data_IF_199967223597
#
_entry.id   IF_199967223597
#
_cell.length_a   1.000
_cell.length_b   1.000
_cell.length_c   1.000
_cell.angle_alpha   90.00
_cell.angle_beta   90.00
_cell.angle_gamma   90.00
#
_symmetry.space_group_name_H-M   'P 1'
#
loop_
_entity.id
_entity.type
_entity.pdbx_description
1 polymer ?
#
# COMPACT_ATOMS: atom_id res chain seq x y z
N UNK A 1 3.68 33.06 43.46
CA UNK A 1 2.72 32.37 42.51
C UNK A 1 3.95 31.86 41.39
N UNK A 2 4.15 30.40 40.84
CA UNK A 2 4.62 29.94 40.15
C UNK A 2 3.87 29.34 38.93
N UNK A 3 4.08 29.81 37.77
CA UNK A 3 3.69 29.48 36.60
C UNK A 3 3.53 28.09 36.28
N UNK A 4 2.45 27.26 35.72
CA UNK A 4 2.86 25.95 35.15
C UNK A 4 3.49 25.83 34.53
N UNK A 5 5.08 25.14 34.51
CA UNK A 5 6.09 24.97 33.31
C UNK A 5 5.23 24.55 32.38
N UNK A 6 5.07 24.92 30.86
CA UNK A 6 4.30 24.14 29.63
C UNK A 6 4.18 22.85 29.28
N UNK A 7 5.47 22.04 29.93
CA UNK A 7 5.36 21.01 29.92
C UNK A 7 5.14 19.90 30.13
N UNK A 8 4.10 18.61 29.81
CA UNK A 8 3.49 17.55 30.05
C UNK A 8 2.05 17.65 30.39
N UNK A 9 1.31 18.11 29.82
CA UNK A 9 -0.02 16.71 29.54
C UNK A 9 0.24 15.64 29.18
N UNK A 10 0.37 14.29 29.49
CA UNK A 10 1.05 13.40 28.58
C UNK A 10 -0.62 12.74 27.37
N UNK A 11 -1.31 13.36 27.97
CA UNK A 11 -2.95 13.06 26.98
C UNK A 11 -2.64 13.65 25.99
N UNK A 12 -2.52 15.20 25.88
CA UNK A 12 -2.48 15.74 24.77
C UNK A 12 -1.08 15.79 23.75
N UNK A 13 -0.10 15.16 24.13
CA UNK A 13 1.18 14.03 23.42
C UNK A 13 1.02 13.00 23.05
N UNK A 14 -0.14 11.97 23.89
CA UNK A 14 -0.58 10.75 23.26
C UNK A 14 -1.87 10.52 22.40
N UNK A 15 -2.43 11.57 22.30
CA UNK A 15 -3.10 12.72 21.62
C UNK A 15 -2.45 12.93 19.64
N UNK A 16 -1.59 13.99 20.21
CA UNK A 16 -1.07 14.47 18.72
C UNK A 16 -0.02 13.39 18.00
N UNK A 17 0.35 12.24 19.04
CA UNK A 17 1.16 11.27 18.28
C UNK A 17 0.26 10.23 17.90
N UNK A 18 -1.19 10.12 18.18
CA UNK A 18 -1.87 9.47 17.53
C UNK A 18 -2.33 10.29 16.07
N UNK A 19 -2.71 10.96 15.79
CA UNK A 19 -3.16 12.42 15.09
C UNK A 19 -1.79 11.62 13.91
N UNK A 20 -0.35 12.02 14.64
CA UNK A 20 0.74 11.67 13.84
C UNK A 20 0.87 10.15 13.09
N UNK A 21 0.54 9.34 14.24
CA UNK A 21 0.92 8.00 13.83
C UNK A 21 -0.28 7.63 12.46
N UNK A 22 -1.46 7.79 12.81
CA UNK A 22 -2.80 8.08 11.51
C UNK A 22 -2.58 8.77 10.16
N UNK A 23 -1.87 9.77 9.57
CA UNK A 23 -1.43 10.12 8.95
C UNK A 23 -0.09 9.93 8.55
N UNK A 24 0.19 9.07 9.29
CA UNK A 24 1.69 8.11 8.62
C UNK A 24 1.22 6.99 7.85
N UNK A 25 0.60 6.82 8.66
CA UNK A 25 -0.36 5.33 7.79
C UNK A 25 -0.90 5.88 6.86
N UNK A 26 -1.95 6.70 6.47
CA UNK A 26 -2.77 6.90 5.40
C UNK A 26 -1.78 6.90 4.16
N UNK A 27 -0.72 8.12 4.36
CA UNK A 27 0.90 7.94 3.60
C UNK A 27 1.27 6.77 3.26
N UNK A 28 1.25 5.55 3.86
CA UNK A 28 1.54 4.23 3.60
C UNK A 28 0.94 3.37 2.98
N UNK A 29 -0.52 3.69 3.66
CA UNK A 29 -1.56 2.98 2.69
C UNK A 29 -1.59 3.80 1.16
N UNK A 30 -1.53 4.73 0.73
CA UNK A 30 -1.04 5.44 -0.43
C UNK A 30 -0.03 5.16 -1.43
N UNK A 31 0.63 5.12 -0.74
CA UNK A 31 1.59 4.38 -1.50
C UNK A 31 1.59 3.01 -1.81
N UNK A 32 1.02 2.62 -0.65
CA UNK A 32 0.66 0.73 -0.81
C UNK A 32 -0.09 0.37 -2.33
N UNK A 33 -0.80 1.79 -2.36
CA UNK A 33 -2.37 1.51 -3.32
C UNK A 33 -1.49 2.00 -4.85
N UNK A 34 -0.34 2.90 -5.05
CA UNK A 34 0.48 3.11 -5.83
C UNK A 34 1.52 2.13 -6.44
N UNK A 35 1.97 1.47 -5.51
CA UNK A 35 2.68 0.29 -5.96
C UNK A 35 2.23 -0.95 -6.32
N UNK A 36 0.65 -1.45 -5.84
CA UNK A 36 0.27 -2.34 -6.36
C UNK A 36 -0.90 -2.22 -7.76
N UNK A 37 -0.78 -0.72 -7.71
CA UNK A 37 -1.23 -0.65 -9.47
C UNK A 37 -0.51 -0.70 -10.09
N UNK A 38 1.12 -0.14 -9.68
CA UNK A 38 1.98 0.00 -10.87
C UNK A 38 2.45 -1.63 -10.89
N UNK A 39 2.56 -2.52 -10.13
CA UNK A 39 2.57 -4.17 -9.55
C UNK A 39 1.81 -4.30 -11.30
N UNK A 40 0.28 -4.41 -10.81
CA UNK A 40 -0.48 -4.82 -11.74
C UNK A 40 -0.27 -4.55 -12.87
N UNK A 41 -0.01 -2.99 -13.16
CA UNK A 41 0.33 -2.83 -14.74
C UNK A 41 1.29 -3.72 -15.29
N UNK A 42 2.27 -4.06 -14.46
CA UNK A 42 3.40 -4.55 -14.92
C UNK A 42 3.22 -6.03 -15.58
N UNK A 43 2.06 -6.89 -14.87
CA UNK A 43 1.92 -8.29 -14.68
C UNK A 43 1.25 -8.53 -16.00
N UNK A 44 0.46 -7.17 -15.91
CA UNK A 44 -0.69 -7.26 -17.62
C UNK A 44 0.21 -6.93 -18.66
N UNK A 45 1.54 -6.32 -18.83
CA UNK A 45 2.15 -6.00 -19.98
C UNK A 45 3.09 -7.32 -19.92
N UNK A 46 3.28 -7.73 -18.99
CA UNK A 46 4.35 -8.97 -18.89
C UNK A 46 3.28 -10.38 -19.45
N UNK A 47 2.59 -10.56 -19.18
CA UNK A 47 1.46 -11.20 -19.41
C UNK A 47 1.05 -11.41 -21.25
N UNK A 48 0.70 -9.85 -21.41
CA UNK A 48 0.57 -9.45 -22.95
C UNK A 48 1.97 -9.64 -23.70
N UNK A 49 2.62 -9.88 -23.77
CA UNK A 49 3.92 -10.07 -24.30
C UNK A 49 4.20 -11.51 -24.07
N UNK A 50 3.39 -12.22 -23.29
CA UNK A 50 3.27 -13.93 -23.88
C UNK A 50 4.21 -14.65 -22.79
N UNK A 51 4.19 -14.21 -21.62
CA UNK A 51 4.73 -14.67 -20.63
C UNK A 51 4.04 -15.48 -19.92
N UNK A 52 3.61 -16.53 -19.14
CA UNK A 52 3.22 -17.30 -18.79
C UNK A 52 2.24 -17.21 -16.69
N UNK A 53 1.41 -16.96 -16.74
CA UNK A 53 0.99 -16.74 -15.25
C UNK A 53 1.65 -17.18 -14.25
N UNK A 54 2.41 -18.34 -14.49
CA UNK A 54 3.41 -19.09 -13.59
C UNK A 54 4.61 -18.55 -13.29
N UNK A 55 5.15 -17.88 -14.51
CA UNK A 55 6.37 -17.51 -14.37
C UNK A 55 6.58 -15.84 -13.96
N UNK A 56 5.52 -15.53 -14.29
CA UNK A 56 4.86 -14.03 -13.63
C UNK A 56 4.75 -13.77 -12.62
N UNK A 57 4.35 -15.00 -11.56
CA UNK A 57 3.67 -15.32 -10.29
C UNK A 57 4.40 -14.85 -9.41
N UNK A 58 6.02 -15.43 -9.65
CA UNK A 58 7.16 -15.34 -8.95
C UNK A 58 8.11 -13.56 -8.79
N UNK A 59 8.10 -12.97 -9.76
CA UNK A 59 8.31 -11.83 -9.43
C UNK A 59 7.65 -10.55 -9.50
N UNK A 60 6.50 -11.06 -9.33
CA UNK A 60 5.59 -10.28 -8.79
C UNK A 60 4.50 -10.47 -7.81
N UNK A 61 5.33 -11.53 -6.83
CA UNK A 61 5.10 -11.53 -5.16
C UNK A 61 3.53 -11.87 -5.49
N UNK A 62 2.58 -13.11 -6.27
CA UNK A 62 1.69 -13.03 -6.44
C UNK A 62 1.58 -14.82 -6.35
N UNK A 63 0.16 -15.60 -6.21
CA UNK A 63 0.14 -16.51 -7.16
C UNK A 63 -0.09 -16.73 -8.24
N UNK A 64 -0.26 -17.56 -9.13
CA UNK A 64 -0.58 -17.75 -11.01
C UNK A 64 -2.05 -17.55 -10.51
N UNK A 65 -3.00 -17.50 -9.42
CA UNK A 65 -4.45 -17.42 -9.94
C UNK A 65 -4.23 -15.90 -9.42
N UNK A 66 -3.68 -15.31 -8.29
CA UNK A 66 -3.84 -14.09 -7.97
C UNK A 66 -3.49 -13.49 -9.72
N UNK A 67 -2.34 -13.64 -10.41
CA UNK A 67 -2.32 -12.94 -11.62
C UNK A 67 -3.21 -13.26 -12.54
N UNK A 68 -3.92 -14.22 -12.72
CA UNK A 68 -5.31 -14.55 -13.13
C UNK A 68 -6.31 -13.27 -13.36
N UNK A 69 -6.32 -13.51 -11.82
CA UNK A 69 -7.92 -12.55 -11.51
C UNK A 69 -7.46 -10.86 -11.56
N UNK A 70 -5.90 -10.61 -11.73
CA UNK A 70 -5.50 -8.93 -12.30
C UNK A 70 -5.94 -8.84 -13.82
N UNK A 71 -5.14 -10.03 -14.76
CA UNK A 71 -5.31 -10.09 -16.16
C UNK A 71 -6.76 -10.01 -16.14
N UNK A 72 -7.82 -10.87 -15.65
CA UNK A 72 -9.34 -10.74 -15.98
C UNK A 72 -10.21 -9.44 -15.99
N UNK A 73 -9.87 -8.78 -14.44
CA UNK A 73 -10.04 -7.50 -14.62
C UNK A 73 -10.04 -6.66 -15.27
N UNK A 74 -9.11 -6.41 -16.29
CA UNK A 74 -8.29 -5.60 -16.75
C UNK A 74 -8.86 -5.73 -18.13
N UNK A 75 -9.42 -6.85 -18.40
CA UNK A 75 -10.14 -7.20 -19.87
C UNK A 75 -11.95 -7.34 -19.59
N UNK A 76 -12.43 -7.80 -18.25
CA UNK A 76 -13.70 -7.23 -18.10
C UNK A 76 -13.92 -5.69 -18.31
N UNK A 77 -13.40 -4.98 -17.72
CA UNK A 77 -13.67 -3.26 -17.45
C UNK A 77 -13.71 -2.56 -18.84
#
# INVERSE_FOLDING_TARGET
>A
MSAPSPTSDPIARAEQRRADLAHELERAAEQADAWHAERNRLVIELVAAGESYRDTAVPARLSASGVGKIVRRDRDG
#
